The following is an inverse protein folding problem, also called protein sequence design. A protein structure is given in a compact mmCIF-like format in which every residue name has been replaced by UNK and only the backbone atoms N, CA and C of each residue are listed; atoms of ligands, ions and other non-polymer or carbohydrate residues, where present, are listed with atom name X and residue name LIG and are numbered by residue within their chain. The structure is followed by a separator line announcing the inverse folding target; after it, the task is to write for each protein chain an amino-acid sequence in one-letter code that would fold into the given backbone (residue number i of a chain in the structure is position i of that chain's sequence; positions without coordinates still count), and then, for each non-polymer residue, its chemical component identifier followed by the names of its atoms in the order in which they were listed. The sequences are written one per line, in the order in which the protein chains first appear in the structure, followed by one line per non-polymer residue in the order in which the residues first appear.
data_IF_890997956762
#
_entry.id   IF_890997956762
#
_cell.length_a   1.000
_cell.length_b   1.000
_cell.length_c   1.000
_cell.angle_alpha   90.00
_cell.angle_beta   90.00
_cell.angle_gamma   90.00
#
_symmetry.space_group_name_H-M   'P 1'
#
loop_
_entity.id
_entity.type
_entity.pdbx_description
1 polymer ?
#
# COMPACT_ATOMS: atom_id res chain seq x y z
N UNK A 1 23.89 4.81 -46.48
CA UNK A 1 23.31 3.74 -45.09
C UNK A 1 23.27 4.38 -43.74
N UNK A 2 22.61 5.30 -43.38
CA UNK A 2 23.13 5.88 -42.53
C UNK A 2 21.86 6.65 -41.43
N UNK A 3 20.59 6.28 -42.33
CA UNK A 3 19.23 7.38 -41.69
C UNK A 3 18.37 6.38 -41.07
N UNK A 4 18.95 5.21 -40.93
CA UNK A 4 18.63 3.81 -40.79
C UNK A 4 18.75 3.13 -39.50
N UNK A 5 20.03 3.94 -38.61
CA UNK A 5 20.58 3.49 -37.53
C UNK A 5 20.09 4.98 -36.38
N UNK A 6 19.83 6.37 -36.76
CA UNK A 6 19.26 7.53 -36.25
C UNK A 6 17.89 7.06 -35.66
N UNK A 7 16.99 6.35 -36.53
CA UNK A 7 15.79 6.27 -36.66
C UNK A 7 15.66 5.34 -35.26
N UNK A 8 16.00 4.14 -34.88
CA UNK A 8 16.23 3.07 -33.78
C UNK A 8 17.06 3.89 -32.50
N UNK A 9 18.00 4.97 -32.71
CA UNK A 9 18.16 5.42 -31.56
C UNK A 9 17.15 6.56 -30.78
N UNK A 10 16.36 7.14 -31.57
CA UNK A 10 15.35 7.71 -30.94
C UNK A 10 14.28 6.52 -30.71
N UNK A 11 13.87 5.85 -31.07
CA UNK A 11 13.20 5.32 -30.66
C UNK A 11 12.82 4.51 -29.17
N UNK A 12 14.09 4.34 -28.66
CA UNK A 12 14.75 4.15 -27.75
C UNK A 12 14.84 4.65 -26.70
N UNK A 13 15.45 5.95 -27.14
CA UNK A 13 15.34 7.41 -26.24
C UNK A 13 14.06 7.45 -25.31
N UNK A 14 12.84 7.20 -26.29
CA UNK A 14 11.34 7.62 -25.60
C UNK A 14 10.77 6.66 -25.06
N UNK A 15 11.22 5.58 -25.31
CA UNK A 15 10.41 4.28 -24.40
C UNK A 15 11.26 4.85 -22.80
N UNK A 16 11.93 5.04 -22.65
CA UNK A 16 12.48 5.47 -20.98
C UNK A 16 11.92 6.81 -20.14
N UNK A 17 11.08 6.98 -20.81
CA UNK A 17 10.11 7.79 -19.70
C UNK A 17 9.09 7.69 -20.29
N UNK A 18 8.34 6.47 -19.78
CA UNK A 18 7.26 6.00 -19.09
C UNK A 18 7.33 6.37 -17.86
N UNK A 19 5.73 7.67 -17.50
CA UNK A 19 5.57 8.18 -16.74
C UNK A 19 5.30 6.70 -15.29
N UNK A 20 5.88 7.35 -14.39
CA UNK A 20 6.18 6.25 -13.37
C UNK A 20 4.56 6.59 -12.70
N UNK A 21 3.54 5.43 -12.20
CA UNK A 21 2.62 6.14 -11.40
C UNK A 21 2.96 5.71 -10.09
N UNK A 22 2.99 6.82 -9.69
CA UNK A 22 3.60 7.05 -7.96
C UNK A 22 2.13 6.01 -7.25
N UNK A 23 2.58 4.99 -6.66
CA UNK A 23 1.99 4.53 -5.98
C UNK A 23 0.88 5.59 -4.70
N UNK A 24 0.12 6.34 -5.05
CA UNK A 24 -1.00 7.10 -4.18
C UNK A 24 -0.66 6.47 -3.06
N UNK A 25 -0.20 6.48 -1.87
CA UNK A 25 -0.66 5.99 -0.02
C UNK A 25 -2.22 6.61 0.02
N UNK A 26 -2.79 5.52 0.00
CA UNK A 26 -4.48 6.00 0.67
C UNK A 26 -4.35 5.90 1.84
N UNK A 27 -4.73 6.86 2.90
CA UNK A 27 -5.12 6.50 4.10
C UNK A 27 -6.46 6.16 4.60
N UNK A 28 -6.44 4.61 5.23
CA UNK A 28 -7.86 4.64 6.24
C UNK A 28 -7.96 4.83 7.46
N UNK A 29 -8.64 5.67 7.89
CA UNK A 29 -9.19 5.59 9.19
C UNK A 29 -10.02 4.97 9.84
N UNK A 30 -10.00 4.11 11.05
CA UNK A 30 -11.14 3.37 11.40
C UNK A 30 -11.50 4.39 13.08
N UNK A 31 -12.15 4.25 13.32
CA UNK A 31 -12.93 4.80 14.77
C UNK A 31 -13.82 3.57 15.19
N UNK A 32 -13.28 3.82 16.43
CA UNK A 32 -13.40 2.26 17.18
C UNK A 32 -14.09 2.38 18.36
N UNK A 33 -15.04 1.65 18.97
CA UNK A 33 -15.31 2.59 20.72
C UNK A 33 -15.27 0.77 21.11
N UNK A 34 -14.88 0.39 22.53
CA UNK A 34 -15.19 -0.93 23.24
C UNK A 34 -16.15 -0.60 24.89
N UNK A 35 -17.49 -0.64 24.72
CA UNK A 35 -18.57 -0.68 25.23
C UNK A 35 -18.77 -2.28 25.49
N UNK A 36 -17.48 -3.19 25.88
CA UNK A 36 -17.74 -4.61 26.33
C UNK A 36 -16.93 -4.52 27.49
N UNK A 37 -17.56 -5.41 28.30
CA UNK A 37 -16.50 -5.23 29.59
C UNK A 37 -14.69 -6.03 29.72
N UNK A 38 -14.96 -6.47 28.33
CA UNK A 38 -13.22 -7.14 28.12
C UNK A 38 -12.35 -6.30 27.57
N UNK A 39 -11.20 -6.24 27.36
CA UNK A 39 -10.26 -5.92 26.40
C UNK A 39 -10.12 -6.38 25.21
N UNK A 40 -10.37 -5.94 24.01
CA UNK A 40 -10.45 -6.60 22.48
C UNK A 40 -9.16 -5.82 21.33
N UNK A 41 -8.49 -7.03 20.58
CA UNK A 41 -7.78 -6.84 20.16
C UNK A 41 -8.04 -6.71 18.74
N UNK A 42 -7.33 -6.07 17.69
CA UNK A 42 -8.33 -6.07 16.24
C UNK A 42 -6.32 -6.04 15.59
N UNK A 43 -6.86 -6.73 14.28
CA UNK A 43 -5.80 -6.94 13.60
C UNK A 43 -6.75 -6.96 12.03
N UNK A 44 -6.25 -6.49 11.40
CA UNK A 44 -6.48 -6.05 9.49
C UNK A 44 -5.38 -6.81 8.58
N UNK A 45 -6.29 -7.54 8.07
CA UNK A 45 -5.46 -8.19 7.10
C UNK A 45 -5.78 -7.28 5.36
N UNK A 46 -5.04 -7.08 4.40
CA UNK A 46 -5.18 -7.07 3.44
C UNK A 46 -6.10 -8.09 2.67
N UNK A 47 -6.93 -7.99 1.57
CA UNK A 47 -8.08 -8.27 0.54
C UNK A 47 -7.36 -10.13 -0.03
N UNK A 48 -6.18 -10.19 0.14
CA UNK A 48 -5.16 -11.10 -0.70
C UNK A 48 -4.15 -11.48 0.57
N UNK A 49 -4.68 -11.04 1.89
CA UNK A 49 -3.82 -11.70 3.21
C UNK A 49 -2.16 -11.69 2.86
N UNK A 50 -1.76 -10.84 1.96
CA UNK A 50 -0.58 -10.91 2.28
C UNK A 50 0.14 -9.80 3.06
N UNK A 51 -0.59 -8.90 4.05
CA UNK A 51 -0.04 -7.93 4.54
C UNK A 51 -1.23 -7.68 5.68
N UNK A 52 -0.90 -7.32 7.08
CA UNK A 52 -1.49 -7.30 8.29
C UNK A 52 -1.03 -5.85 8.48
N UNK A 53 -2.18 -5.56 9.42
CA UNK A 53 -1.84 -4.10 10.62
C UNK A 53 -2.23 -4.34 11.77
N UNK A 54 -1.24 -4.03 12.40
CA UNK A 54 -0.14 -3.48 12.32
C UNK A 54 0.29 -4.24 11.78
N UNK A 55 1.03 -5.35 12.02
CA UNK A 55 1.92 -6.26 11.24
C UNK A 55 2.85 -7.17 12.17
N UNK A 56 3.54 -8.08 12.34
CA UNK A 56 4.90 -8.11 13.05
C UNK A 56 4.18 -8.89 14.57
N UNK A 57 3.34 -9.55 14.47
CA UNK A 57 2.89 -10.22 15.68
C UNK A 57 2.08 -9.27 16.73
N UNK A 58 1.79 -8.12 16.13
CA UNK A 58 1.30 -7.41 16.71
C UNK A 58 -0.05 -6.90 16.60
N UNK A 59 -1.50 -6.36 17.69
CA UNK A 59 -2.11 -5.91 17.58
C UNK A 59 -2.58 -4.95 17.94
N UNK A 60 -3.92 -3.78 17.57
CA UNK A 60 -4.71 -2.57 18.38
C UNK A 60 -5.18 -3.42 19.28
N UNK A 61 -4.96 -2.86 20.65
CA UNK A 61 -5.96 -3.34 21.91
C UNK A 61 -6.71 -2.21 22.20
N UNK A 62 -7.97 -2.06 22.36
CA UNK A 62 -8.87 -1.70 22.79
C UNK A 62 -9.50 -1.75 24.16
N UNK A 63 -8.42 -1.22 24.96
CA UNK A 63 -9.01 -1.27 27.03
C UNK A 63 -11.02 -1.26 26.67
N UNK A 64 -11.30 -2.15 27.52
CA UNK A 64 -12.96 -2.00 27.98
C UNK A 64 -13.17 -0.81 29.03
N UNK A 65 -14.00 -0.12 28.50
CA UNK A 65 -15.07 1.31 29.23
C UNK A 65 -14.41 1.28 30.86
N UNK A 66 -13.91 1.83 31.62
CA UNK A 66 -13.82 1.69 33.17
C UNK A 66 -15.08 2.50 33.67
#
# INVERSE_FOLDING_TARGET
MWIRGALLAVGFALAMVAPATTAQAQQLTFAMTNDSGQDIQIEFYSEDRNHAWPGGNQAYNLARAR
#
